data_IF_821699271268
#
_entry.id   IF_821699271268
#
_cell.length_a   1.000
_cell.length_b   1.000
_cell.length_c   1.000
_cell.angle_alpha   90.00
_cell.angle_beta   90.00
_cell.angle_gamma   90.00
#
_symmetry.space_group_name_H-M   'P 1'
#
loop_
_entity.id
_entity.type
_entity.pdbx_description
1 polymer ?
#
# COMPACT_ATOMS: atom_id res chain seq x y z
N UNK A 1 5.96 10.56 18.50
CA UNK A 1 5.48 10.86 18.09
C UNK A 1 4.19 11.26 18.18
N UNK A 2 3.40 12.36 17.50
CA UNK A 2 1.76 13.06 17.73
C UNK A 2 0.99 12.60 16.17
N UNK A 3 -0.38 12.65 16.90
CA UNK A 3 -1.27 12.30 15.77
C UNK A 3 -1.90 13.66 15.70
N UNK A 4 -1.52 14.37 14.37
CA UNK A 4 -2.63 15.62 13.66
C UNK A 4 -3.88 14.90 13.30
N UNK A 5 -3.79 13.86 12.59
CA UNK A 5 -5.71 13.07 11.92
C UNK A 5 -5.48 11.64 11.73
N UNK A 6 -6.54 11.34 11.72
CA UNK A 6 -6.35 9.78 11.18
C UNK A 6 -5.37 9.68 9.93
N UNK A 7 -5.15 10.35 9.23
CA UNK A 7 -4.51 9.82 7.87
C UNK A 7 -2.61 10.75 8.70
N UNK A 8 -2.36 11.36 8.96
CA UNK A 8 -1.07 12.08 9.55
C UNK A 8 -0.79 11.64 11.09
N UNK A 9 0.50 11.99 11.07
CA UNK A 9 1.24 11.66 12.10
C UNK A 9 2.45 12.50 11.96
N UNK A 10 2.84 13.24 13.08
CA UNK A 10 4.18 14.14 13.08
C UNK A 10 4.99 13.18 13.97
N UNK A 11 6.21 12.70 13.42
CA UNK A 11 7.32 12.16 14.32
C UNK A 11 8.13 13.58 14.79
N UNK A 12 9.04 13.30 15.60
CA UNK A 12 9.89 14.29 16.56
C UNK A 12 11.10 13.41 17.13
N UNK A 13 12.00 13.96 16.38
CA UNK A 13 13.36 13.43 16.84
C UNK A 13 14.34 14.27 17.08
N UNK A 14 15.15 14.03 17.87
CA UNK A 14 16.59 14.51 18.73
C UNK A 14 17.12 15.01 17.03
N UNK A 15 17.72 16.75 16.55
CA UNK A 15 18.56 16.93 15.99
C UNK A 15 19.99 16.21 15.97
N UNK A 16 20.65 16.05 14.71
CA UNK A 16 22.18 15.22 14.69
C UNK A 16 22.96 16.61 15.10
N UNK A 17 23.85 15.97 15.95
CA UNK A 17 24.97 16.98 16.42
C UNK A 17 26.28 17.05 15.27
N UNK A 18 25.93 16.41 14.59
CA UNK A 18 27.11 15.89 13.33
C UNK A 18 27.39 17.00 12.40
N UNK A 19 28.20 17.65 12.14
CA UNK A 19 28.40 19.09 11.52
C UNK A 19 27.72 18.74 9.37
N UNK A 20 28.34 17.75 9.35
CA UNK A 20 28.60 17.04 7.94
C UNK A 20 26.86 16.39 7.80
N UNK A 21 26.13 16.03 8.38
CA UNK A 21 24.85 15.94 8.98
C UNK A 21 24.09 17.15 8.93
N UNK A 22 24.29 18.22 9.48
CA UNK A 22 23.93 19.72 9.80
C UNK A 22 23.48 20.49 8.25
N UNK A 23 24.45 20.42 7.45
CA UNK A 23 24.97 21.39 6.50
C UNK A 23 25.00 20.41 5.01
N UNK A 24 24.79 19.20 4.72
CA UNK A 24 24.88 18.90 3.59
C UNK A 24 23.53 17.32 3.83
N UNK A 25 24.13 16.78 4.68
CA UNK A 25 22.96 15.75 5.41
C UNK A 25 21.67 15.40 5.25
N UNK A 26 21.07 14.34 5.28
CA UNK A 26 19.21 14.29 5.25
C UNK A 26 19.00 13.24 6.21
N UNK A 27 17.55 13.50 6.52
CA UNK A 27 17.04 12.28 7.51
C UNK A 27 15.87 11.33 6.51
N UNK A 28 16.00 10.49 7.25
CA UNK A 28 15.43 9.21 6.34
C UNK A 28 14.68 8.83 7.27
N UNK A 29 13.50 8.54 6.57
CA UNK A 29 12.19 8.31 7.92
C UNK A 29 11.27 7.10 6.68
N UNK A 30 11.76 6.26 7.24
CA UNK A 30 10.95 4.36 6.68
C UNK A 30 10.07 3.91 7.83
N UNK A 31 9.09 3.15 7.23
CA UNK A 31 8.55 2.40 7.37
C UNK A 31 8.02 1.30 7.63
N UNK A 32 7.95 0.07 8.47
CA UNK A 32 7.33 -1.42 8.25
C UNK A 32 5.79 -1.67 9.02
N UNK A 33 5.45 -2.73 8.55
CA UNK A 33 4.37 -3.57 9.24
C UNK A 33 4.89 -4.39 10.51
N UNK A 34 6.14 -4.54 10.53
CA UNK A 34 6.94 -5.30 11.24
C UNK A 34 7.28 -4.74 12.73
N UNK A 35 6.94 -5.49 13.92
CA UNK A 35 7.67 -4.54 15.11
C UNK A 35 8.90 -5.25 15.76
N UNK A 36 9.15 -4.78 17.20
CA UNK A 36 10.31 -5.46 17.63
C UNK A 36 11.45 -5.58 16.84
N UNK A 37 12.23 -6.50 17.42
CA UNK A 37 13.71 -7.12 16.45
C UNK A 37 13.79 -7.07 15.04
N UNK A 38 12.60 -7.12 14.72
CA UNK A 38 12.10 -7.54 13.03
C UNK A 38 12.00 -6.02 12.05
N UNK A 39 12.24 -4.98 13.04
CA UNK A 39 11.42 -3.65 12.48
C UNK A 39 13.01 -3.12 12.29
N UNK A 40 13.72 -3.17 11.57
CA UNK A 40 15.01 -2.71 10.73
C UNK A 40 14.89 -2.00 9.88
N UNK A 41 15.79 -0.89 9.70
CA UNK A 41 15.59 0.15 8.51
C UNK A 41 16.04 -0.56 7.41
N UNK A 42 16.62 -1.73 6.96
CA UNK A 42 16.70 -2.33 5.75
C UNK A 42 15.26 -3.16 5.42
N UNK A 43 14.67 -3.69 6.42
CA UNK A 43 13.21 -4.38 6.20
C UNK A 43 12.14 -3.12 5.97
N UNK A 44 12.55 -1.98 6.08
CA UNK A 44 11.58 -0.80 5.77
C UNK A 44 11.71 0.19 4.78
N UNK A 45 10.33 0.91 5.13
CA UNK A 45 10.76 1.02 3.13
C UNK A 45 10.44 3.12 2.96
N UNK A 46 11.02 3.59 2.69
CA UNK A 46 10.77 5.20 2.98
C UNK A 46 9.55 5.86 2.69
N UNK A 47 8.59 6.38 3.05
CA UNK A 47 7.21 6.57 3.10
C UNK A 47 7.05 8.14 2.73
N UNK A 48 7.89 9.32 2.48
CA UNK A 48 8.20 10.00 2.49
C UNK A 48 9.13 10.29 1.69
N UNK A 49 9.75 11.61 1.46
CA UNK A 49 11.16 11.99 0.68
C UNK A 49 12.19 12.29 2.08
N UNK A 50 13.50 12.08 1.94
CA UNK A 50 14.12 12.88 2.66
C UNK A 50 14.12 14.35 2.75
N UNK A 51 14.27 14.08 4.52
CA UNK A 51 14.27 16.10 4.59
C UNK A 51 15.41 16.25 5.24
N UNK A 52 15.64 17.64 5.42
CA UNK A 52 17.18 18.07 5.69
C UNK A 52 17.52 17.68 6.83
N UNK A 53 19.04 17.42 6.96
CA UNK A 53 19.59 16.90 8.18
C UNK A 53 19.60 17.89 9.16
N UNK A 54 18.85 19.03 8.97
CA UNK A 54 18.51 19.85 10.29
C UNK A 54 17.20 19.83 10.82
N UNK A 55 16.78 18.99 9.75
CA UNK A 55 15.09 18.89 10.64
C UNK A 55 15.01 17.47 11.98
N UNK A 56 14.18 18.31 12.75
CA UNK A 56 13.57 17.84 14.11
C UNK A 56 12.10 17.13 14.12
N UNK A 57 11.48 17.52 12.71
CA UNK A 57 10.25 17.10 12.68
C UNK A 57 9.97 16.57 11.17
N UNK A 58 8.83 15.69 11.22
CA UNK A 58 8.55 14.91 9.90
C UNK A 58 7.14 14.72 9.55
N UNK A 59 6.02 14.76 8.46
CA UNK A 59 4.72 14.34 8.80
C UNK A 59 5.03 13.27 7.95
N UNK A 60 4.21 12.77 8.52
CA UNK A 60 4.19 10.84 7.59
C UNK A 60 3.03 10.29 7.50
N UNK A 61 2.57 9.80 6.71
CA UNK A 61 1.40 8.63 6.58
C UNK A 61 1.01 8.21 8.58
N UNK A 62 0.00 8.34 8.58
CA UNK A 62 -0.50 7.57 9.92
C UNK A 62 -0.94 6.00 9.42
N UNK A 63 0.28 4.70 9.85
CA UNK A 63 0.37 3.74 9.44
C UNK A 63 0.47 3.29 10.59
N UNK A 64 -0.40 1.94 11.10
CA UNK A 64 0.24 0.93 12.35
C UNK A 64 1.33 0.00 11.84
N UNK A 65 2.64 0.24 12.75
CA UNK A 65 3.46 -0.11 12.64
C UNK A 65 4.98 0.23 13.00
N UNK A 66 5.96 0.36 12.71
CA UNK A 66 6.71 0.77 12.95
C UNK A 66 7.58 1.86 12.07
N UNK A 67 7.70 3.43 12.68
CA UNK A 67 8.45 4.25 12.10
C UNK A 67 10.14 4.11 12.39
N UNK A 68 11.03 4.44 11.37
CA UNK A 68 12.11 3.97 11.46
C UNK A 68 13.31 5.03 10.90
N UNK A 69 14.13 5.78 12.13
CA UNK A 69 14.39 7.14 11.41
C UNK A 69 16.15 7.26 11.43
N UNK A 70 16.69 6.97 10.35
CA UNK A 70 18.69 6.79 9.89
C UNK A 70 18.59 9.01 9.92
N UNK A 71 19.43 9.22 10.17
CA UNK A 71 20.98 10.23 9.13
C UNK A 71 21.70 9.70 8.33
N UNK A 72 21.84 10.73 7.35
CA UNK A 72 23.13 10.34 6.28
C UNK A 72 23.47 11.53 6.39
N UNK A 73 24.77 12.12 6.19
CA UNK A 73 25.53 12.77 6.10
C UNK A 73 25.82 13.03 4.84
N UNK A 74 26.76 14.10 4.41
CA UNK A 74 26.82 14.95 3.33
C UNK A 74 27.70 13.98 2.29
N UNK A 75 28.80 12.87 2.70
CA UNK A 75 29.14 11.55 2.02
C UNK A 75 28.43 10.10 1.78
N UNK A 76 27.24 10.80 2.29
CA UNK A 76 25.84 9.49 1.80
C UNK A 76 26.22 8.44 2.62
N UNK A 77 26.58 8.47 3.82
CA UNK A 77 27.00 7.32 4.58
C UNK A 77 25.74 7.51 5.59
N UNK A 78 24.98 6.52 5.95
CA UNK A 78 24.42 6.17 7.45
C UNK A 78 24.47 5.87 8.15
N UNK A 79 23.66 6.99 9.48
CA UNK A 79 24.38 6.70 11.03
C UNK A 79 24.36 4.75 10.91
N UNK A 80 25.38 4.59 11.90
CA UNK A 80 24.92 3.15 12.23
C UNK A 80 24.07 2.62 13.14
N UNK A 81 22.96 3.46 14.17
CA UNK A 81 22.19 2.98 14.63
C UNK A 81 20.84 3.71 13.91
N UNK A 82 19.41 3.09 14.52
CA UNK A 82 18.14 3.62 13.53
C UNK A 82 17.83 4.31 15.31
N UNK A 83 16.84 5.51 15.17
CA UNK A 83 15.66 5.20 15.75
C UNK A 83 14.75 4.83 15.53
N UNK A 84 13.72 4.53 16.05
CA UNK A 84 12.15 3.61 15.91
C UNK A 84 11.19 3.86 16.48
N UNK A 85 10.11 3.88 16.59
CA UNK A 85 8.86 3.81 16.99
C UNK A 85 7.29 3.23 16.39
N UNK A 86 6.91 2.25 17.62
CA UNK A 86 6.09 1.47 16.81
C UNK A 86 4.74 2.16 17.52
N UNK A 87 3.60 2.46 16.80
CA UNK A 87 2.54 2.37 16.83
C UNK A 87 1.10 1.44 16.24
N UNK A 88 0.65 1.84 16.94
CA UNK A 88 -0.72 0.72 17.25
C UNK A 88 -1.74 1.93 17.12
N UNK A 89 -2.10 2.29 15.59
CA UNK A 89 -3.09 3.58 15.55
C UNK A 89 -4.43 2.10 15.70
N UNK A 90 -5.28 3.10 16.19
CA UNK A 90 -6.79 2.24 16.11
C UNK A 90 -7.46 1.83 14.98
N UNK A 91 -7.74 0.60 15.11
CA UNK A 91 -8.36 0.01 13.25
C UNK A 91 -9.58 0.97 13.68
N UNK A 92 -9.80 1.41 12.23
CA UNK A 92 -11.04 2.54 11.82
C UNK A 92 -11.50 1.72 11.92
N UNK A 93 -12.59 1.35 13.11
CA UNK A 93 -13.93 0.55 13.15
C UNK A 93 -14.93 0.38 12.12
N UNK A 94 -14.83 1.92 11.24
CA UNK A 94 -15.50 2.32 10.07
C UNK A 94 -14.54 2.11 8.85
N UNK A 95 -14.35 0.75 8.75
CA UNK A 95 -13.05 0.55 7.30
C UNK A 95 -13.79 -0.55 7.11
N UNK A 96 -14.05 -1.15 5.74
CA UNK A 96 -14.27 -2.20 5.10
C UNK A 96 -12.83 -2.26 4.34
N UNK A 97 -12.45 -3.85 4.58
CA UNK A 97 -11.26 -4.83 4.16
C UNK A 97 -11.96 -5.08 2.85
N UNK A 98 -11.57 -4.42 1.71
CA UNK A 98 -12.38 -5.02 0.34
C UNK A 98 -11.53 -6.30 -0.24
N UNK A 99 -10.47 -6.14 -0.02
CA UNK A 99 -9.69 -7.11 -0.39
C UNK A 99 -7.89 -7.43 0.12
N UNK A 100 -7.58 -8.55 0.77
CA UNK A 100 -6.04 -8.49 0.76
C UNK A 100 -5.77 -9.64 -0.25
N UNK A 101 -4.59 -8.56 -1.04
CA UNK A 101 -3.96 -9.90 -2.11
C UNK A 101 -2.46 -10.19 -1.52
N UNK A 102 -1.90 -11.51 -1.21
CA UNK A 102 -0.09 -11.33 -0.73
C UNK A 102 0.20 -13.02 -1.73
N UNK A 103 0.54 -12.61 -3.28
CA UNK A 103 1.38 -13.27 -4.11
C UNK A 103 2.45 -14.08 -3.24
N UNK A 104 2.95 -13.99 -2.27
CA UNK A 104 3.74 -14.61 -1.31
C UNK A 104 3.42 -15.51 -0.85
N UNK A 105 2.56 -15.21 -0.31
CA UNK A 105 1.45 -16.71 0.28
C UNK A 105 0.99 -17.46 -0.08
N UNK A 106 0.55 -17.35 -1.59
CA UNK A 106 -0.68 -17.77 -2.62
C UNK A 106 -0.16 -19.62 -2.28
N UNK A 107 -1.00 -20.12 -2.87
CA UNK A 107 -0.61 -21.90 -3.04
C UNK A 107 0.64 -22.07 -3.97
N UNK A 108 0.68 -21.40 -5.01
CA UNK A 108 1.93 -21.47 -5.81
C UNK A 108 2.71 -19.81 -5.43
N UNK A 109 3.66 -19.98 -4.74
CA UNK A 109 3.93 -18.85 -4.91
C UNK A 109 4.28 -17.73 -5.92
N UNK A 110 3.76 -16.56 -5.98
CA UNK A 110 4.54 -15.83 -6.84
C UNK A 110 4.29 -15.91 -8.28
N UNK A 111 2.68 -16.13 -8.58
CA UNK A 111 1.98 -17.03 -9.83
C UNK A 111 1.75 -15.83 -10.82
N UNK A 112 1.88 -14.52 -10.81
CA UNK A 112 1.61 -14.13 -11.42
C UNK A 112 2.70 -13.92 -12.90
N UNK A 113 2.93 -13.25 -14.06
CA UNK A 113 3.51 -12.50 -15.00
C UNK A 113 4.83 -12.27 -14.57
N UNK A 114 5.75 -12.55 -14.84
CA UNK A 114 7.13 -12.94 -14.78
C UNK A 114 7.88 -11.91 -15.95
N UNK A 115 8.95 -11.04 -15.74
CA UNK A 115 9.72 -11.05 -17.11
C UNK A 115 10.96 -10.66 -16.39
N UNK A 116 11.82 -11.13 -17.10
CA UNK A 116 13.66 -11.28 -16.49
C UNK A 116 13.81 -11.67 -14.88
N UNK A 117 12.68 -12.38 -14.11
CA UNK A 117 12.28 -13.15 -12.97
C UNK A 117 12.13 -14.30 -12.48
N UNK A 118 12.48 -14.91 -11.39
CA UNK A 118 12.42 -16.48 -11.28
C UNK A 118 12.24 -16.24 -9.66
N UNK A 119 11.07 -16.92 -9.19
CA UNK A 119 10.99 -17.40 -7.95
C UNK A 119 11.69 -18.50 -7.28
N UNK A 120 12.64 -18.18 -6.17
CA UNK A 120 14.11 -18.94 -5.65
C UNK A 120 13.34 -19.42 -4.49
N UNK A 121 13.11 -20.44 -4.68
CA UNK A 121 12.39 -21.23 -3.17
C UNK A 121 13.50 -21.55 -1.55
N UNK A 122 14.61 -21.38 -2.38
CA UNK A 122 15.24 -21.67 -1.48
C UNK A 122 15.85 -19.95 -0.67
N UNK A 123 15.24 -19.05 -1.13
CA UNK A 123 15.80 -17.49 -1.18
C UNK A 123 14.21 -17.41 -0.74
N UNK A 124 13.43 -17.75 -0.68
CA UNK A 124 11.55 -18.24 -0.38
C UNK A 124 11.14 -16.65 -1.33
N UNK A 125 11.89 -15.92 -2.21
CA UNK A 125 11.56 -14.41 -2.76
C UNK A 125 11.58 -14.87 -4.20
N UNK A 126 11.38 -13.94 -5.07
CA UNK A 126 11.37 -13.28 -6.41
C UNK A 126 12.98 -12.71 -6.96
N UNK A 127 13.70 -13.04 -7.31
CA UNK A 127 14.77 -12.43 -7.66
C UNK A 127 15.03 -11.63 -9.27
N UNK A 128 16.02 -11.12 -9.86
CA UNK A 128 16.30 -11.16 -11.42
C UNK A 128 17.15 -12.72 -11.68
N UNK A 129 16.89 -13.13 -12.80
CA UNK A 129 16.96 -14.63 -13.17
C UNK A 129 18.79 -14.41 -13.46
N UNK A 130 18.92 -13.76 -14.28
CA UNK A 130 20.38 -13.51 -14.49
C UNK A 130 20.91 -11.48 -14.47
N UNK A 131 21.32 -11.35 -13.20
CA UNK A 131 21.69 -9.71 -13.31
C UNK A 131 22.33 -9.68 -14.34
N UNK A 132 23.42 -10.48 -15.31
CA UNK A 132 24.75 -10.19 -15.90
C UNK A 132 23.87 -9.65 -16.99
N UNK A 133 22.50 -10.29 -17.62
CA UNK A 133 21.93 -10.16 -18.67
C UNK A 133 20.81 -9.30 -19.03
N UNK A 134 20.55 -9.31 -17.42
CA UNK A 134 19.13 -8.18 -17.34
C UNK A 134 19.14 -7.90 -16.17
N UNK A 135 20.00 -6.24 -16.10
CA UNK A 135 19.68 -5.59 -15.03
C UNK A 135 18.29 -5.34 -14.46
N UNK A 136 17.16 -5.44 -15.14
CA UNK A 136 15.59 -5.25 -14.65
C UNK A 136 14.71 -6.20 -15.13
N UNK A 137 14.19 -6.39 -13.78
CA UNK A 137 12.91 -7.43 -14.13
C UNK A 137 11.35 -7.08 -13.43
N UNK A 138 10.69 -7.51 -14.01
CA UNK A 138 8.99 -7.06 -13.41
C UNK A 138 8.00 -8.47 -13.82
N UNK A 139 7.28 -8.09 -12.71
CA UNK A 139 6.18 -8.88 -12.38
C UNK A 139 5.05 -7.83 -12.13
N UNK A 140 4.20 -8.83 -12.76
CA UNK A 140 2.98 -8.16 -12.81
C UNK A 140 1.90 -9.23 -12.01
N UNK A 141 0.74 -8.51 -11.25
CA UNK A 141 0.25 -9.47 -9.98
C UNK A 141 -1.11 -10.28 -11.34
N UNK A 142 -1.48 -11.37 -10.55
CA UNK A 142 -2.40 -12.42 -11.09
C UNK A 142 -3.72 -11.71 -11.08
N UNK A 143 -4.22 -10.72 -10.12
CA UNK A 143 -5.37 -10.41 -10.63
C UNK A 143 -5.47 -9.19 -10.61
N UNK A 144 -6.82 -8.50 -11.17
CA UNK A 144 -6.68 -6.91 -11.00
C UNK A 144 -7.99 -6.48 -10.15
N UNK A 145 -7.75 -5.63 -9.13
CA UNK A 145 -8.60 -5.64 -8.34
C UNK A 145 -9.91 -4.21 -8.89
N UNK A 146 -11.06 -5.08 -8.94
CA UNK A 146 -12.26 -4.30 -9.40
C UNK A 146 -12.90 -4.30 -8.37
N UNK A 147 -13.65 -2.63 -8.17
CA UNK A 147 -14.62 -2.27 -7.07
C UNK A 147 -15.78 -1.95 -7.95
N UNK A 148 -16.45 -2.44 -9.04
CA UNK A 148 -17.57 -1.95 -9.91
C UNK A 148 -17.80 -0.94 -9.65
N UNK A 149 -17.10 0.05 -9.59
CA UNK A 149 -17.42 1.53 -9.63
C UNK A 149 -16.22 2.31 -8.89
N UNK A 150 -16.30 3.66 -9.44
CA UNK A 150 -15.10 4.42 -9.30
C UNK A 150 -15.31 5.08 -7.67
N UNK A 151 -14.18 4.56 -6.93
CA UNK A 151 -14.22 4.79 -5.02
C UNK A 151 -12.48 5.31 -5.20
N UNK A 152 -12.66 6.18 -4.00
CA UNK A 152 -11.21 6.39 -3.09
C UNK A 152 -11.17 5.21 -2.22
N UNK A 153 -10.28 4.35 -2.01
CA UNK A 153 -9.69 3.56 -1.12
C UNK A 153 -8.67 3.62 -0.64
N UNK A 154 -8.21 3.15 0.21
CA UNK A 154 -6.65 3.14 1.25
C UNK A 154 -6.38 1.95 0.62
N UNK A 155 -4.95 1.92 0.27
CA UNK A 155 -3.87 0.79 -0.06
C UNK A 155 -2.97 0.66 0.81
N UNK A 156 -2.94 -0.33 1.74
CA UNK A 156 -1.35 -0.63 2.07
C UNK A 156 -0.90 -1.85 1.79
N UNK A 157 0.18 -2.02 1.37
CA UNK A 157 1.39 -2.44 0.79
C UNK A 157 2.07 -3.59 1.83
N UNK A 158 1.91 -5.05 1.32
CA UNK A 158 2.49 -5.53 1.87
C UNK A 158 4.21 -6.08 1.56
N UNK A 159 5.47 -5.60 1.53
CA UNK A 159 6.48 -5.38 0.59
C UNK A 159 7.85 -5.66 1.53
N UNK A 160 8.32 -6.43 0.80
CA UNK A 160 10.14 -6.73 2.00
C UNK A 160 10.80 -7.32 1.31
N UNK A 161 11.76 -7.33 0.72
CA UNK A 161 13.37 -7.73 0.09
C UNK A 161 14.41 -7.37 0.77
N UNK A 162 15.10 -8.02 0.04
CA UNK A 162 16.46 -7.06 1.06
C UNK A 162 17.50 -7.79 -0.44
N UNK A 163 18.55 -6.70 -0.61
CA UNK A 163 19.44 -7.59 -1.30
C UNK A 163 20.76 -8.32 -0.99
N UNK A 164 21.32 -8.92 -2.03
CA UNK A 164 22.10 -10.23 -1.76
C UNK A 164 23.32 -10.14 -3.06
N UNK A 165 24.41 -10.92 -2.72
CA UNK A 165 25.59 -10.96 -3.59
C UNK A 165 25.23 -12.19 -4.03
N UNK A 166 25.24 -12.41 -5.51
CA UNK A 166 25.18 -13.46 -6.61
C UNK A 166 26.66 -14.22 -6.06
N UNK A 167 26.81 -15.58 -5.55
CA UNK A 167 27.27 -16.30 -5.24
C UNK A 167 29.13 -15.58 -4.09
N UNK A 168 29.35 -17.01 -3.95
CA UNK A 168 30.62 -16.64 -2.63
C UNK A 168 31.46 -15.40 -3.13
N UNK A 169 31.27 -14.98 -2.39
CA UNK A 169 32.44 -13.85 -2.37
C UNK A 169 33.99 -13.82 -2.29
N UNK A 170 34.26 -14.72 -1.84
CA UNK A 170 35.44 -15.19 -2.09
C UNK A 170 36.01 -16.38 -2.74
N UNK A 171 35.15 -17.43 -3.00
CA UNK A 171 35.73 -18.35 -3.67
C UNK A 171 34.99 -18.50 -4.96
N UNK A 172 34.31 -17.68 -5.87
CA UNK A 172 33.45 -17.43 -7.31
C UNK A 172 34.63 -16.18 -7.82
N UNK A 173 34.99 -15.64 -7.36
CA UNK A 173 35.97 -15.12 -7.55
C UNK A 173 37.09 -14.85 -8.35
N UNK A 174 36.73 -14.07 -9.62
CA UNK A 174 37.92 -14.49 -10.33
C UNK A 174 39.22 -13.37 -10.35
N UNK A 175 38.76 -12.45 -10.06
CA UNK A 175 39.73 -11.22 -10.17
C UNK A 175 40.39 -11.32 -9.21
N UNK A 176 41.75 -10.41 -8.97
CA UNK A 176 42.87 -10.03 -7.76
C UNK A 176 41.91 -9.89 -6.56
N UNK A 177 42.40 -9.96 -5.75
CA UNK A 177 42.11 -9.80 -3.93
C UNK A 177 41.51 -8.08 -3.73
N UNK A 178 43.26 -7.96 -4.97
CA UNK A 178 43.56 -6.06 -4.41
C UNK A 178 42.52 -5.47 -5.27
N UNK A 179 41.46 -5.76 -6.44
CA UNK A 179 40.78 -5.32 -7.06
C UNK A 179 39.54 -5.09 -6.41
N UNK A 180 39.18 -6.07 -5.59
CA UNK A 180 37.83 -5.31 -5.13
C UNK A 180 37.27 -4.39 -4.20
N UNK A 181 36.38 -3.81 -4.70
CA UNK A 181 35.58 -2.53 -4.17
C UNK A 181 35.08 -3.11 -2.99
N UNK A 182 34.19 -4.01 -2.66
CA UNK A 182 33.27 -4.63 -1.78
C UNK A 182 33.72 -5.50 -1.10
N UNK A 183 35.06 -5.37 -0.39
CA UNK A 183 35.27 -6.37 0.41
C UNK A 183 34.75 -6.53 1.60
N UNK A 184 34.70 -7.86 2.10
CA UNK A 184 34.30 -8.09 3.41
C UNK A 184 32.92 -7.87 4.15
N UNK A 185 31.74 -7.99 4.11
CA UNK A 185 30.31 -7.61 4.56
C UNK A 185 29.87 -6.33 4.37
N UNK A 186 30.56 -6.07 2.82
CA UNK A 186 29.30 -4.86 2.42
C UNK A 186 28.05 -5.41 2.22
N UNK A 187 27.49 -4.75 2.58
CA UNK A 187 25.51 -4.70 2.37
C UNK A 187 25.31 -4.04 0.62
N UNK A 188 24.53 -5.15 -0.12
CA UNK A 188 23.89 -5.36 -1.32
C UNK A 188 23.44 -4.35 -1.24
N UNK A 189 24.00 -3.01 -1.89
CA UNK A 189 22.92 -1.67 -1.89
C UNK A 189 22.44 -1.29 -2.95
N UNK A 190 23.48 -2.50 -3.86
CA UNK A 190 22.77 -1.81 -5.52
C UNK A 190 21.51 -2.35 -6.04
N UNK A 191 21.01 -3.24 -4.81
CA UNK A 191 19.73 -3.55 -5.83
C UNK A 191 18.61 -2.99 -5.07
N UNK A 192 17.42 -2.89 -5.86
CA UNK A 192 16.45 -2.31 -5.25
C UNK A 192 15.08 -3.21 -6.15
N UNK A 193 13.98 -2.78 -5.71
CA UNK A 193 12.76 -2.88 -5.80
C UNK A 193 11.76 -2.30 -5.50
N UNK A 194 10.71 -2.19 -5.93
CA UNK A 194 9.53 -1.01 -6.05
C UNK A 194 8.18 -1.58 -6.54
N UNK A 195 7.40 -1.59 -5.35
CA UNK A 195 5.90 -2.07 -6.09
C UNK A 195 5.33 -0.67 -6.43
N UNK A 196 4.55 -0.92 -7.81
CA UNK A 196 3.85 0.14 -8.27
C UNK A 196 2.43 -0.51 -8.80
N UNK A 197 1.73 0.99 -8.92
CA UNK A 197 0.19 1.01 -8.92
C UNK A 197 -0.29 1.43 -10.41
N UNK A 198 -0.93 0.71 -10.81
CA UNK A 198 -2.17 1.93 -11.97
C UNK A 198 -3.18 1.88 -12.17
N UNK A 199 -4.27 2.44 -12.17
CA UNK A 199 -5.67 2.68 -12.28
C UNK A 199 -6.80 3.26 -12.91
N UNK A 200 -7.34 2.66 -13.27
CA UNK A 200 -8.35 3.10 -14.51
C UNK A 200 -10.05 3.51 -13.56
N UNK A 201 -10.97 4.22 -14.24
CA UNK A 201 -12.04 4.69 -13.95
C UNK A 201 -12.64 3.42 -15.00
N UNK A 202 -12.29 2.81 -16.02
CA UNK A 202 -13.09 2.01 -17.17
C UNK A 202 -13.59 0.42 -16.53
N UNK A 203 -14.75 -0.03 -16.67
CA UNK A 203 -14.66 -1.24 -16.46
C UNK A 203 -13.37 -2.25 -16.60
N UNK A 204 -12.87 -2.65 -15.93
CA UNK A 204 -11.18 -3.87 -16.66
C UNK A 204 -11.72 -5.00 -17.50
N UNK A 205 -13.32 -5.48 -17.35
CA UNK A 205 -13.19 -6.39 -17.77
C UNK A 205 -13.36 -5.82 -19.59
N UNK A 206 -13.51 -4.99 -19.91
CA UNK A 206 -13.98 -4.20 -21.34
C UNK A 206 -13.14 -3.43 -21.86
N UNK A 207 -11.81 -3.57 -22.04
CA UNK A 207 -10.55 -2.82 -22.63
C UNK A 207 -10.30 -1.77 -22.12
N UNK A 208 -9.95 -1.80 -20.96
CA UNK A 208 -9.46 -0.86 -19.91
C UNK A 208 -8.73 0.06 -20.69
N UNK A 209 -8.70 1.60 -20.30
CA UNK A 209 -7.45 2.34 -20.55
C UNK A 209 -7.13 3.20 -19.00
N UNK A 210 -5.73 2.36 -18.72
CA UNK A 210 -5.03 2.35 -17.43
C UNK A 210 -3.94 3.81 -17.71
N UNK A 211 -4.04 3.72 -16.18
CA UNK A 211 -2.91 5.37 -16.41
C UNK A 211 -1.34 4.26 -16.05
N UNK A 212 -0.71 5.01 -16.03
CA UNK A 212 0.70 4.72 -16.23
C UNK A 212 0.97 4.27 -14.90
N UNK A 213 1.99 3.26 -14.52
CA UNK A 213 2.40 2.82 -13.59
C UNK A 213 3.05 3.62 -12.49
N UNK A 214 2.53 4.14 -11.00
CA UNK A 214 3.19 4.96 -10.06
C UNK A 214 3.60 3.98 -8.96
N UNK A 215 4.30 4.58 -8.63
CA UNK A 215 5.29 3.63 -6.99
C UNK A 215 4.03 4.00 -6.02
N UNK A 216 3.90 2.85 -5.59
CA UNK A 216 2.52 2.68 -4.94
C UNK A 216 3.33 2.63 -3.26
N UNK A 217 2.77 4.25 -2.53
CA UNK A 217 3.07 4.45 -1.41
C UNK A 217 1.79 4.05 -0.50
N UNK A 218 1.61 3.58 0.34
CA UNK A 218 0.39 3.76 1.58
C UNK A 218 0.05 4.64 1.64
N UNK A 219 -1.20 4.71 0.75
CA UNK A 219 -2.18 5.79 0.90
C UNK A 219 -3.43 5.95 0.55
N UNK A 220 -4.49 6.97 -0.11
CA UNK A 220 -5.33 6.95 -0.43
C UNK A 220 -4.96 6.77 -2.48
N UNK A 221 -5.74 6.01 -2.78
CA UNK A 221 -5.75 5.43 -4.54
C UNK A 221 -7.45 6.06 -4.80
N UNK A 222 -7.57 6.62 -6.04
CA UNK A 222 -9.12 6.63 -6.73
C UNK A 222 -9.35 5.89 -8.04
N UNK A 223 -10.07 5.11 -8.39
CA UNK A 223 -10.44 4.32 -9.51
C UNK A 223 -11.28 3.58 -9.75
N UNK A 224 -11.82 2.86 -10.51
CA UNK A 224 -12.64 1.33 -10.31
C UNK A 224 -11.59 0.08 -10.58
N UNK A 225 -10.51 0.23 -11.46
CA UNK A 225 -9.50 -1.03 -11.75
C UNK A 225 -8.57 -0.39 -11.37
N UNK A 226 -7.57 -1.36 -10.52
CA UNK A 226 -6.57 -1.53 -10.58
C UNK A 226 -5.54 -2.59 -10.55
N UNK A 227 -4.30 -2.52 -10.88
CA UNK A 227 -3.43 -3.59 -11.03
C UNK A 227 -2.09 -3.23 -10.85
N UNK A 228 -1.12 -4.22 -10.04
CA UNK A 228 -0.25 -3.85 -9.36
C UNK A 228 1.01 -4.54 -10.26
N UNK A 229 2.17 -4.19 -9.81
CA UNK A 229 3.89 -4.31 -10.58
C UNK A 229 4.84 -4.46 -9.77
N UNK A 230 5.02 -5.18 -9.45
CA UNK A 230 6.68 -5.20 -8.47
C UNK A 230 7.87 -5.18 -9.74
N UNK A 231 8.86 -3.82 -9.53
CA UNK A 231 10.28 -4.00 -10.19
C UNK A 231 11.37 -4.12 -9.66
N UNK A 232 11.68 -5.43 -10.12
CA UNK A 232 13.22 -5.27 -9.14
C UNK A 232 14.16 -4.82 -9.95
N UNK A 233 15.61 -4.26 -9.77
CA UNK A 233 16.41 -3.73 -10.31
C UNK A 233 17.92 -3.80 -9.99
N UNK A 234 19.29 -3.74 -10.58
CA UNK A 234 20.17 -3.73 -10.05
C UNK A 234 21.16 -2.94 -10.45
N UNK A 235 22.26 -1.90 -10.25
CA UNK A 235 22.81 -1.32 -10.65
C UNK A 235 24.56 -1.88 -10.56
N UNK A 236 24.33 -3.03 -10.01
CA UNK A 236 25.94 -4.16 -9.79
C UNK A 236 25.68 -5.55 -10.30
N UNK A 237 26.28 -5.77 -11.33
CA UNK A 237 25.91 -7.66 -11.82
C UNK A 237 26.20 -8.56 -10.70
N UNK A 238 26.98 -8.12 -9.75
CA UNK A 238 27.48 -9.10 -8.41
C UNK A 238 26.30 -8.74 -7.58
N UNK A 239 25.35 -8.19 -7.51
CA UNK A 239 24.25 -8.08 -6.48
C UNK A 239 22.49 -7.90 -7.22
N UNK A 240 21.75 -8.91 -6.81
CA UNK A 240 20.40 -9.01 -7.04
C UNK A 240 19.65 -8.68 -5.82
N UNK A 241 18.21 -8.39 -5.93
CA UNK A 241 17.54 -8.37 -4.68
C UNK A 241 16.35 -9.65 -4.63
N UNK A 242 16.11 -10.04 -3.36
CA UNK A 242 15.44 -11.41 -2.68
C UNK A 242 14.12 -10.69 -2.59
N UNK A 243 12.85 -10.19 -2.83
CA UNK A 243 11.83 -9.54 -3.06
C UNK A 243 11.09 -10.80 -2.40
N UNK A 244 10.81 -11.19 -0.71
CA UNK A 244 10.32 -12.26 -0.17
C UNK A 244 8.83 -11.55 0.11
N UNK A 245 8.26 -10.46 0.41
CA UNK A 245 6.98 -10.26 0.73
C UNK A 245 6.20 -9.24 -0.70
N UNK A 246 5.47 -9.85 -1.43
CA UNK A 246 4.77 -8.68 -2.03
C UNK A 246 3.13 -9.23 -1.78
N UNK A 247 2.76 -7.64 -2.00
CA UNK A 247 0.83 -8.06 -1.60
C UNK A 247 0.04 -6.35 -1.25
N UNK A 248 -0.86 -6.81 -0.92
CA UNK A 248 -1.63 -5.08 -0.53
C UNK A 248 -2.85 -5.77 0.29
N UNK A 249 -3.30 -4.41 0.74
CA UNK A 249 -4.56 -4.65 1.54
C UNK A 249 -5.26 -3.40 1.01
N UNK A 250 -6.20 -3.57 0.48
CA UNK A 250 -7.04 -2.14 0.44
C UNK A 250 -8.46 -2.09 1.05
N UNK A 251 -8.82 -0.97 1.60
CA UNK A 251 -9.53 -0.72 2.38
C UNK A 251 -10.63 0.33 1.67
N UNK A 252 -12.40 0.71 2.19
CA UNK A 252 -13.05 1.72 2.24
C UNK A 252 -13.19 2.02 3.42
N UNK A 253 -13.20 3.80 3.57
CA UNK A 253 -13.69 4.24 4.46
C UNK A 253 -15.32 4.18 4.65
N UNK A 254 -16.06 3.11 5.70
CA UNK A 254 -17.64 3.76 5.88
C UNK A 254 -18.04 4.89 5.56
N UNK A 255 -19.20 5.54 4.89
CA UNK A 255 -19.60 6.32 4.65
C UNK A 255 -21.05 6.31 5.26
N UNK A 256 -21.53 7.76 6.14
CA UNK A 256 -23.04 8.08 6.32
C UNK A 256 -23.18 9.16 5.41
N UNK A 257 -24.78 8.94 4.67
CA UNK A 257 -25.62 10.11 4.12
C UNK A 257 -26.11 10.11 5.01
N UNK A 258 -26.87 11.81 5.10
CA UNK A 258 -28.14 11.92 5.78
C UNK A 258 -28.70 12.97 4.60
N UNK A 259 -29.85 12.94 4.46
CA UNK A 259 -30.96 13.60 3.89
C UNK A 259 -32.10 14.36 4.20
N UNK A 260 -31.83 15.79 4.19
CA UNK A 260 -32.98 16.79 4.11
C UNK A 260 -34.33 15.70 4.70
N UNK A 261 -35.45 16.81 4.91
CA UNK A 261 -36.59 15.94 4.92
C UNK A 261 -37.07 15.79 3.23
N UNK A 262 -37.47 14.46 3.34
CA UNK A 262 -38.14 14.04 1.98
C UNK A 262 -39.60 14.08 1.81
N UNK A 263 -40.06 15.25 1.46
CA UNK A 263 -41.88 14.71 1.28
C UNK A 263 -42.42 13.55 1.21
N UNK A 264 -43.37 12.75 1.67
CA UNK A 264 -43.55 11.80 1.25
C UNK A 264 -44.92 12.06 0.27
N UNK A 265 -45.30 11.29 -0.81
CA UNK A 265 -46.46 11.54 -1.88
C UNK A 265 -47.18 10.28 -1.86
N UNK A 266 -48.22 10.19 -2.37
CA UNK A 266 -49.16 8.82 -2.92
C UNK A 266 -48.72 8.10 -4.01
N UNK A 267 -48.22 6.34 -3.15
CA UNK A 267 -47.25 5.41 -4.19
C UNK A 267 -46.13 5.70 -3.64
N UNK A 268 -45.35 4.73 -4.31
CA UNK A 268 -43.60 4.40 -3.62
C UNK A 268 -42.93 5.59 -4.53
N UNK A 269 -42.22 6.13 -3.61
CA UNK A 269 -41.21 7.19 -3.75
C UNK A 269 -39.62 6.21 -3.96
N UNK A 270 -39.10 6.63 -4.90
CA UNK A 270 -37.63 6.59 -5.45
C UNK A 270 -36.80 7.68 -4.30
N UNK A 271 -35.75 6.97 -3.59
CA UNK A 271 -34.68 8.11 -3.49
C UNK A 271 -33.33 7.57 -3.71
N UNK A 272 -32.34 8.52 -4.68
CA UNK A 272 -31.41 8.89 -4.77
C UNK A 272 -30.12 9.05 -3.95
N UNK A 273 -28.74 8.50 -3.77
CA UNK A 273 -28.03 9.08 -3.12
C UNK A 273 -26.95 10.23 -3.66
N UNK A 274 -26.35 10.70 -2.75
CA UNK A 274 -25.64 11.66 -3.61
C UNK A 274 -24.63 10.87 -4.47
N UNK A 275 -24.04 10.16 -3.58
CA UNK A 275 -23.10 9.67 -4.60
C UNK A 275 -23.43 8.00 -4.44
N UNK A 276 -22.91 7.13 -5.23
CA UNK A 276 -22.94 5.39 -4.95
C UNK A 276 -21.97 4.99 -3.68
N UNK A 277 -22.57 4.12 -3.03
CA UNK A 277 -22.53 3.36 -1.90
C UNK A 277 -21.57 2.22 -2.84
N UNK A 278 -20.30 1.90 -2.07
CA UNK A 278 -19.79 0.55 -2.22
C UNK A 278 -21.14 -0.91 -1.91
N UNK A 279 -20.75 -1.41 -2.94
CA UNK A 279 -21.68 -2.69 -2.95
C UNK A 279 -21.10 -4.12 -3.36
N UNK A 280 -19.95 -3.87 -3.57
CA UNK A 280 -19.11 -5.12 -3.65
C UNK A 280 -19.00 -5.55 -5.07
N UNK A 281 -18.35 -6.40 -5.49
CA UNK A 281 -18.79 -7.08 -6.99
C UNK A 281 -18.08 -9.11 -6.71
N UNK A 282 -18.95 -9.56 -8.28
CA UNK A 282 -18.56 -11.00 -7.60
C UNK A 282 -17.43 -11.49 -7.94
N UNK A 283 -16.56 -10.80 -7.93
CA UNK A 283 -14.95 -10.96 -8.43
C UNK A 283 -14.10 -10.66 -6.43
N UNK A 284 -15.28 -9.85 -5.76
CA UNK A 284 -15.01 -9.63 -4.11
C UNK A 284 -15.37 -10.79 -3.20
N UNK A 285 -15.90 -11.86 -3.77
CA UNK A 285 -16.09 -13.01 -2.90
C UNK A 285 -17.38 -12.70 -2.27
N UNK A 286 -17.29 -12.74 -0.69
CA UNK A 286 -17.82 -12.01 0.38
C UNK A 286 -18.26 -10.50 0.58
N UNK A 287 -17.87 -10.22 -0.21
CA UNK A 287 -18.36 -8.87 -0.66
C UNK A 287 -19.41 -8.40 -1.77
N UNK A 288 -19.88 -9.76 -2.36
CA UNK A 288 -21.22 -9.51 -3.33
C UNK A 288 -22.08 -9.36 -2.65
N UNK A 289 -23.10 -8.15 -3.52
CA UNK A 289 -24.35 -7.27 -2.66
C UNK A 289 -24.34 -6.98 -1.69
N UNK A 290 -23.06 -6.29 -0.97
CA UNK A 290 -23.10 -5.24 0.84
C UNK A 290 -24.16 -4.21 -0.03
N UNK A 291 -25.60 -4.25 0.76
CA UNK A 291 -25.85 -3.22 0.39
C UNK A 291 -26.33 -2.11 1.58
N UNK A 292 -26.43 -1.09 1.48
CA UNK A 292 -25.88 -0.01 2.36
C UNK A 292 -27.53 -0.49 3.53
N UNK A 293 -27.21 -0.04 4.83
CA UNK A 293 -28.51 -0.15 5.82
C UNK A 293 -29.29 1.23 5.84
N UNK A 294 -30.36 1.10 5.77
CA UNK A 294 -31.05 2.56 5.27
C UNK A 294 -32.53 2.59 6.51
N UNK A 295 -32.11 3.86 7.15
CA UNK A 295 -32.82 3.98 8.36
C UNK A 295 -33.96 5.20 8.08
N UNK A 296 -35.33 5.45 8.54
CA UNK A 296 -36.36 6.19 8.34
C UNK A 296 -36.84 7.00 9.49
N UNK A 297 -37.09 8.03 9.65
CA UNK A 297 -37.34 8.72 10.74
C UNK A 297 -38.35 9.42 10.31
N UNK A 298 -39.85 8.09 10.18
CA UNK A 298 -41.36 9.18 9.42
C UNK A 298 -41.98 10.18 10.35
N UNK A 299 -42.17 11.37 9.99
CA UNK A 299 -42.59 12.25 10.45
C UNK A 299 -44.38 12.54 10.45
N UNK A 300 -45.01 12.82 11.25
CA UNK A 300 -46.40 13.39 11.39
C UNK A 300 -47.19 11.69 10.97
N UNK A 301 -47.33 10.79 10.56
CA UNK A 301 -47.48 9.60 10.81
C UNK A 301 -48.87 9.59 11.90
N UNK A 302 -50.43 9.17 11.04
CA UNK A 302 -51.55 8.74 11.89
C UNK A 302 -51.35 7.12 12.12
N UNK A 303 -52.37 7.10 13.44
CA UNK A 303 -52.43 5.59 14.08
C UNK A 303 -52.72 4.54 12.68
N UNK A 304 -51.98 3.46 12.19
CA UNK A 304 -52.20 2.72 10.92
C UNK A 304 -51.58 2.72 10.01
N UNK A 305 -50.25 4.10 9.62
CA UNK A 305 -49.58 4.39 8.88
C UNK A 305 -48.04 3.48 9.24
N UNK A 306 -47.78 3.06 8.15
CA UNK A 306 -46.41 2.07 8.10
C UNK A 306 -45.58 2.20 6.97
N UNK A 307 -44.91 2.29 6.54
CA UNK A 307 -43.56 2.24 5.69
C UNK A 307 -43.43 0.57 5.22
N UNK A 308 -43.04 1.07 3.91
CA UNK A 308 -41.86 -0.08 3.49
C UNK A 308 -40.97 0.39 2.48
N UNK A 309 -39.67 -0.52 2.71
CA UNK A 309 -38.55 -0.53 1.53
C UNK A 309 -38.32 -1.75 1.10
N UNK A 310 -38.01 -0.89 -0.27
CA UNK A 310 -38.09 -1.93 -1.55
C UNK A 310 -36.69 -1.19 -2.76
N UNK A 311 -35.98 -2.29 -3.36
CA UNK A 311 -34.84 -1.82 -4.08
C UNK A 311 -33.93 -1.17 -3.77
N UNK A 312 -33.34 -1.57 -2.33
CA UNK A 312 -31.91 -1.48 -1.88
C UNK A 312 -30.79 -1.35 -3.02
N UNK A 313 -30.24 -0.34 -3.20
CA UNK A 313 -29.09 -0.49 -4.42
C UNK A 313 -28.21 0.54 -3.64
N UNK A 314 -26.44 0.12 -4.29
CA UNK A 314 -25.75 1.52 -3.93
C UNK A 314 -25.72 2.73 -4.28
N UNK A 315 -26.72 2.91 -5.49
CA UNK A 315 -27.44 4.62 -5.86
C UNK A 315 -28.77 4.91 -5.16
N UNK A 316 -29.05 4.25 -4.29
CA UNK A 316 -30.87 4.92 -3.82
C UNK A 316 -31.80 3.43 -3.23
N UNK A 317 -32.73 4.08 -2.79
CA UNK A 317 -33.79 2.69 -2.65
C UNK A 317 -35.13 3.16 -3.02
N UNK A 318 -36.35 2.69 -2.79
CA UNK A 318 -37.87 2.90 -2.69
C UNK A 318 -38.13 2.71 -1.28
N UNK A 319 -38.97 3.74 -1.04
CA UNK A 319 -40.02 4.37 0.06
C UNK A 319 -41.33 4.27 0.01
N UNK A 320 -42.04 3.40 0.39
CA UNK A 320 -44.06 3.91 -0.09
C UNK A 320 -44.50 3.79 1.38
N UNK A 321 -45.46 4.51 1.66
CA UNK A 321 -45.92 4.71 2.61
C UNK A 321 -47.42 4.46 2.71
N UNK A 322 -47.65 4.03 3.81
CA UNK A 322 -49.40 2.85 3.47
C UNK A 322 -49.92 2.88 4.64
N UNK A 323 -51.43 3.33 4.50
CA UNK A 323 -52.37 3.20 5.85
C UNK A 323 -52.96 1.89 5.69
#
# INVERSE_FOLDING_TARGET
>A
IESINDQFVRLRFTQATAVDVLHGGRVYIRHTNLTGGSATFQAAQDIIEAVPGNSTEAICPALPGTYLVKFQDDGLRFSTTEASVAITLPEILDSITVKTDREDTDSTPFNGTKSNLTFDSTLGGLKLTDPSANATGTYDFVDTLDLGGTFSLTLKRHFQGAGFYVGDQFDNRTANIDTWTDFDGSIANDANAVLAVRTTTDNPSSSPTYGSFNTMANGIFKGRGFQFRATLETADVAQNMNLQQLGYTATLPSRTEQSAVIASGAGAKAVTFTAPFFVGTSALGNLNNFLPSVNISPQNMATGDFFELSSISGTGFTVHFKN
#
